data_IF_356154672988
#
_entry.id   IF_356154672988
#
_cell.length_a   1.000
_cell.length_b   1.000
_cell.length_c   1.000
_cell.angle_alpha   90.00
_cell.angle_beta   90.00
_cell.angle_gamma   90.00
#
_symmetry.space_group_name_H-M   'P 1'
#
loop_
_entity.id
_entity.type
_entity.pdbx_description
1 polymer ?
#
# COMPACT_ATOMS: atom_id res chain seq x y z
N UNK A 1 -8.41 -21.21 -9.03
CA UNK A 1 -7.12 -20.46 -9.23
C UNK A 1 -7.40 -19.14 -9.91
N UNK A 2 -6.63 -18.76 -9.63
CA UNK A 2 -7.12 -16.71 -10.60
C UNK A 2 -6.42 -16.53 -11.66
N UNK A 3 -6.87 -15.55 -12.62
CA UNK A 3 -6.55 -16.33 -13.95
C UNK A 3 -7.02 -14.60 -14.25
N UNK A 4 -5.99 -13.50 -14.74
CA UNK A 4 -6.32 -12.18 -15.24
C UNK A 4 -5.86 -12.41 -16.68
N UNK A 5 -7.04 -11.93 -17.69
CA UNK A 5 -6.83 -12.34 -19.35
C UNK A 5 -6.70 -10.59 -19.28
N UNK A 6 -5.81 -10.01 -19.64
CA UNK A 6 -5.19 -8.69 -20.58
C UNK A 6 -4.82 -8.91 -21.90
N UNK A 7 -5.37 -7.60 -22.20
CA UNK A 7 -5.49 -7.45 -24.01
C UNK A 7 -4.13 -8.07 -24.81
N UNK A 8 -2.60 -7.83 -23.69
CA UNK A 8 -1.22 -8.01 -24.22
C UNK A 8 -1.19 -9.27 -23.75
N UNK A 9 -1.16 -9.85 -22.34
CA UNK A 9 -0.71 -10.75 -21.60
C UNK A 9 -2.11 -11.87 -20.74
N UNK A 10 -2.01 -13.14 -20.73
CA UNK A 10 -2.96 -13.90 -19.82
C UNK A 10 -1.79 -13.89 -18.58
N UNK A 11 -1.99 -13.80 -17.15
CA UNK A 11 -1.63 -13.59 -15.75
C UNK A 11 -2.29 -14.68 -15.38
N UNK A 12 -1.95 -15.98 -14.71
CA UNK A 12 -2.43 -16.81 -13.78
C UNK A 12 -1.77 -17.04 -12.27
N UNK A 13 -2.20 -17.19 -11.33
CA UNK A 13 -1.23 -17.10 -10.03
C UNK A 13 -2.61 -18.23 -9.02
N UNK A 14 -1.94 -18.92 -7.78
CA UNK A 14 -2.68 -19.55 -7.18
C UNK A 14 -3.16 -18.66 -5.92
N UNK A 15 -3.23 -17.75 -5.87
CA UNK A 15 -4.26 -16.92 -4.94
C UNK A 15 -3.58 -15.12 -5.80
N UNK A 16 -4.86 -14.02 -5.13
CA UNK A 16 -5.23 -13.13 -5.44
C UNK A 16 -3.79 -12.03 -5.30
N UNK A 17 -3.62 -11.83 -4.11
CA UNK A 17 -1.84 -11.07 -3.85
C UNK A 17 -0.99 -11.25 -4.76
N UNK A 18 -0.86 -12.74 -4.49
CA UNK A 18 0.13 -12.87 -5.90
C UNK A 18 -0.15 -12.32 -7.80
N UNK A 19 -0.95 -12.48 -8.05
CA UNK A 19 -1.94 -11.99 -9.28
C UNK A 19 -1.61 -10.48 -8.79
N UNK A 20 -2.11 -9.96 -7.81
CA UNK A 20 -2.13 -8.42 -7.90
C UNK A 20 -0.56 -7.97 -8.08
N UNK A 21 0.30 -8.68 -7.41
CA UNK A 21 1.81 -8.55 -7.99
C UNK A 21 2.57 -8.71 -9.08
N UNK A 22 1.96 -9.39 -9.63
CA UNK A 22 2.35 -9.96 -11.03
C UNK A 22 1.77 -9.03 -11.99
N UNK A 23 0.72 -8.01 -11.76
CA UNK A 23 0.35 -7.25 -12.70
C UNK A 23 0.45 -6.17 -12.90
N UNK A 24 1.22 -5.42 -11.18
CA UNK A 24 1.49 -4.65 -10.75
C UNK A 24 0.05 -3.72 -10.39
N UNK A 25 -0.83 -4.30 -10.37
CA UNK A 25 -2.44 -3.50 -9.77
C UNK A 25 -2.91 -3.77 -8.80
N UNK A 26 -4.23 -3.58 -8.38
CA UNK A 26 -4.95 -3.68 -7.57
C UNK A 26 -6.37 -3.98 -7.72
N UNK A 27 -6.61 -5.69 -7.83
CA UNK A 27 -7.71 -5.74 -8.13
C UNK A 27 -8.40 -6.46 -7.23
N UNK A 28 -9.61 -6.56 -6.58
CA UNK A 28 -10.41 -6.85 -5.23
C UNK A 28 -11.33 -8.10 -6.17
N UNK A 29 -11.93 -8.82 -5.09
CA UNK A 29 -12.22 -10.32 -4.90
C UNK A 29 -13.61 -10.33 -5.95
N UNK A 30 -14.46 -9.76 -5.63
CA UNK A 30 -15.47 -8.91 -6.14
C UNK A 30 -15.38 -8.75 -7.81
N UNK A 31 -14.58 -8.18 -8.49
CA UNK A 31 -14.03 -8.00 -9.87
C UNK A 31 -14.33 -9.17 -10.48
N UNK A 32 -13.73 -10.60 -9.61
CA UNK A 32 -13.75 -11.72 -10.51
C UNK A 32 -14.91 -12.60 -10.69
N UNK A 33 -14.94 -12.93 -11.75
CA UNK A 33 -16.23 -14.02 -12.35
C UNK A 33 -16.08 -15.06 -12.24
N UNK A 34 -16.50 -15.71 -11.28
CA UNK A 34 -16.18 -17.65 -11.31
C UNK A 34 -16.70 -18.17 -12.42
N UNK A 35 -15.38 -18.87 -12.60
CA UNK A 35 -15.58 -19.90 -13.99
C UNK A 35 -15.51 -21.33 -13.17
N UNK A 36 -16.69 -22.04 -13.18
CA UNK A 36 -16.47 -22.95 -12.78
C UNK A 36 -15.04 -23.69 -11.35
N UNK A 37 -14.37 -23.99 -11.16
CA UNK A 37 -13.20 -23.47 -10.30
C UNK A 37 -12.57 -22.93 -9.51
N UNK A 38 -12.09 -22.03 -10.81
CA UNK A 38 -11.52 -20.82 -11.56
C UNK A 38 -11.70 -19.28 -11.55
N UNK A 39 -11.58 -18.32 -11.05
CA UNK A 39 -11.47 -17.37 -10.79
C UNK A 39 -11.32 -16.37 -11.98
N UNK A 40 -11.69 -15.41 -13.09
CA UNK A 40 -11.48 -15.26 -13.76
C UNK A 40 -12.01 -13.88 -14.15
N UNK A 41 -10.99 -13.07 -14.23
CA UNK A 41 -11.48 -11.45 -15.01
C UNK A 41 -10.76 -10.45 -15.93
N UNK A 42 -11.63 -10.50 -17.04
CA UNK A 42 -11.10 -9.81 -18.09
C UNK A 42 -11.01 -8.36 -18.06
N UNK A 43 -9.55 -7.82 -18.62
CA UNK A 43 -9.12 -6.52 -18.44
C UNK A 43 -8.71 -6.11 -19.97
N UNK A 44 -9.07 -4.65 -20.00
CA UNK A 44 -9.15 -3.83 -21.23
C UNK A 44 -8.22 -3.51 -20.96
N UNK A 45 -6.96 -2.78 -22.24
CA UNK A 45 -5.87 -1.70 -21.79
C UNK A 45 -6.82 -0.26 -20.84
N UNK A 46 -7.87 -0.23 -20.69
CA UNK A 46 -7.92 1.20 -20.25
C UNK A 46 -8.52 0.55 -18.95
N UNK A 47 -8.77 -0.24 -18.68
CA UNK A 47 -9.19 -1.23 -17.10
C UNK A 47 -7.53 -1.75 -16.05
N UNK A 48 -6.62 -1.82 -16.92
CA UNK A 48 -5.44 -2.26 -16.67
C UNK A 48 -4.46 -0.83 -15.83
N UNK A 49 -5.01 0.22 -16.56
CA UNK A 49 -4.17 1.66 -16.33
C UNK A 49 -4.95 1.91 -15.16
N UNK A 50 -6.72 1.53 -14.55
CA UNK A 50 -7.06 2.10 -14.00
C UNK A 50 -6.55 1.33 -12.84
N UNK A 51 -6.63 0.33 -12.73
CA UNK A 51 -6.17 -1.09 -11.61
C UNK A 51 -4.81 -0.32 -10.96
N UNK A 52 -3.71 -0.24 -11.76
CA UNK A 52 -2.54 0.19 -12.09
C UNK A 52 -2.30 1.75 -11.07
N UNK A 53 -2.99 2.87 -11.55
CA UNK A 53 -3.38 3.61 -10.74
C UNK A 53 -3.57 3.37 -9.71
N UNK A 54 -5.06 2.68 -8.86
CA UNK A 54 -5.47 2.94 -8.10
C UNK A 54 -4.56 2.42 -6.92
N UNK A 55 -3.26 1.69 -7.62
CA UNK A 55 -2.13 1.38 -6.78
C UNK A 55 -1.55 2.04 -6.59
N UNK A 56 -1.04 2.74 -7.52
CA UNK A 56 -0.06 4.34 -7.17
C UNK A 56 -0.83 4.95 -6.30
N UNK A 57 -2.03 5.37 -6.47
CA UNK A 57 -2.59 6.19 -5.42
C UNK A 57 -3.00 5.91 -3.73
N UNK A 58 -3.54 4.70 -3.92
CA UNK A 58 -2.61 4.34 -2.89
C UNK A 58 -1.55 4.53 -1.62
N UNK A 59 -0.58 3.82 -2.77
CA UNK A 59 0.92 3.81 -2.40
C UNK A 59 1.23 5.57 -2.26
N UNK A 60 1.06 6.44 -2.59
CA UNK A 60 1.28 7.87 -2.27
C UNK A 60 0.58 7.86 -1.00
N UNK A 61 -0.17 7.45 -0.21
CA UNK A 61 -1.11 7.78 0.72
C UNK A 61 -1.17 7.36 2.03
N UNK A 62 -0.03 5.88 1.87
CA UNK A 62 0.51 5.27 2.47
C UNK A 62 1.76 5.59 2.68
N UNK A 63 2.00 5.97 2.44
CA UNK A 63 3.64 7.13 2.46
C UNK A 63 3.48 8.23 3.11
N UNK A 64 2.67 8.87 3.00
CA UNK A 64 2.45 10.31 3.85
C UNK A 64 1.82 10.01 4.66
N UNK A 65 0.79 8.49 5.21
CA UNK A 65 0.53 8.15 6.36
C UNK A 65 1.15 7.64 7.14
N UNK A 66 2.33 7.17 6.73
CA UNK A 66 3.49 6.30 7.76
C UNK A 66 5.19 7.57 7.52
N UNK A 67 4.99 8.60 7.22
CA UNK A 67 6.25 9.03 7.42
C UNK A 67 5.53 9.64 9.22
N UNK A 68 6.10 8.76 9.90
CA UNK A 68 6.24 9.09 11.31
C UNK A 68 6.42 10.12 11.52
N UNK A 69 5.46 10.76 11.67
CA UNK A 69 5.94 12.57 12.57
C UNK A 69 6.93 12.64 13.40
N UNK A 70 8.15 12.29 13.15
CA UNK A 70 9.18 12.45 14.03
C UNK A 70 9.28 13.65 14.76
N UNK A 71 8.63 15.13 14.26
CA UNK A 71 8.56 16.09 14.87
C UNK A 71 8.34 16.22 16.38
N UNK A 72 6.95 15.68 16.45
CA UNK A 72 6.18 15.42 17.95
C UNK A 72 7.39 14.61 18.89
N UNK A 73 8.06 13.66 18.53
CA UNK A 73 8.96 12.75 19.51
C UNK A 73 10.32 14.09 19.40
N UNK A 74 11.13 14.11 18.57
CA UNK A 74 12.32 14.65 19.26
C UNK A 74 12.01 16.26 19.76
N UNK A 75 11.09 16.92 19.62
CA UNK A 75 10.45 17.90 20.17
C UNK A 75 10.13 17.90 21.94
N UNK A 76 9.16 16.45 22.02
CA UNK A 76 9.28 15.87 23.59
C UNK A 76 10.98 15.41 23.99
N UNK A 77 11.42 15.07 23.39
CA UNK A 77 12.96 14.20 23.72
C UNK A 77 13.92 16.07 23.85
N UNK A 78 13.42 16.74 23.33
CA UNK A 78 14.88 17.72 23.29
C UNK A 78 13.98 18.42 24.81
N UNK A 79 12.66 18.60 25.06
CA UNK A 79 11.77 19.40 26.44
C UNK A 79 12.38 18.84 27.45
N UNK A 80 12.48 17.27 27.77
CA UNK A 80 13.37 16.27 28.22
C UNK A 80 14.11 16.59 28.61
N UNK A 81 15.37 16.56 27.62
CA UNK A 81 16.64 17.35 28.53
C UNK A 81 16.80 18.63 28.45
N UNK A 82 15.84 19.78 28.11
CA UNK A 82 16.14 21.31 28.60
C UNK A 82 15.64 20.99 29.94
N UNK A 83 14.76 20.41 30.86
CA UNK A 83 14.25 20.30 31.99
C UNK A 83 15.19 20.07 32.65
N UNK A 84 16.00 18.80 32.72
CA UNK A 84 16.70 18.23 33.04
C UNK A 84 18.26 19.07 33.22
N UNK A 85 18.33 20.07 32.09
CA UNK A 85 19.44 20.81 32.53
C UNK A 85 18.91 21.60 33.58
N UNK A 86 17.62 22.02 33.50
CA UNK A 86 17.57 23.60 33.91
C UNK A 86 17.36 23.21 35.60
N UNK A 87 16.78 21.74 35.86
CA UNK A 87 16.75 21.42 36.85
C UNK A 87 17.90 21.06 37.66
N UNK A 88 18.95 20.80 37.39
CA UNK A 88 20.61 20.64 37.75
C UNK A 88 20.75 22.08 37.97
N UNK A 89 20.66 23.04 37.22
CA UNK A 89 21.18 24.55 37.27
C UNK A 89 20.83 25.30 38.70
N UNK A 90 18.95 24.62 38.54
CA UNK A 90 18.43 25.64 39.50
C UNK A 90 18.83 24.83 40.99
N UNK A 91 18.59 23.40 40.70
CA UNK A 91 18.63 22.97 42.11
C UNK A 91 19.88 22.50 42.77
N UNK A 92 21.16 22.17 42.26
CA UNK A 92 22.41 22.52 42.43
C UNK A 92 22.78 23.98 42.90
#
# INVERSE_FOLDING_TARGET
MYIAITDTRVYTAKTLPMLNRSMNGMLEEDEFKQVGADSVVVLSAANLDFVQDKRKLSSIMFGNFFKKDVVPRNLMIANIILTFIMFVRIGG
#
